data_IF_749453813198
#
_entry.id   IF_749453813198
#
_cell.length_a   1.000
_cell.length_b   1.000
_cell.length_c   1.000
_cell.angle_alpha   90.00
_cell.angle_beta   90.00
_cell.angle_gamma   90.00
#
_symmetry.space_group_name_H-M   'P 1'
#
loop_
_entity.id
_entity.type
_entity.pdbx_description
1 polymer ?
#
# COMPACT_ATOMS: atom_id res chain seq x y z
N UNK A 1 25.77 -1.31 13.69
CA UNK A 1 25.95 -1.96 13.24
C UNK A 1 25.82 -2.14 12.90
N UNK A 2 25.44 -2.03 13.07
CA UNK A 2 25.20 -2.23 12.88
C UNK A 2 24.66 -2.81 12.64
N UNK A 3 24.43 -2.41 13.17
CA UNK A 3 24.17 -2.09 13.11
C UNK A 3 23.21 -2.40 12.37
N UNK A 4 22.78 -2.10 12.24
CA UNK A 4 22.03 -1.75 12.22
C UNK A 4 20.69 -1.16 10.99
N UNK A 5 20.86 -1.39 9.90
CA UNK A 5 20.23 -1.24 9.48
C UNK A 5 19.56 -2.18 8.65
N UNK A 6 20.45 -3.20 8.29
CA UNK A 6 19.71 -4.24 7.55
C UNK A 6 18.99 -5.49 8.56
N UNK A 7 19.22 -4.62 9.67
CA UNK A 7 18.26 -5.46 10.55
C UNK A 7 16.99 -5.25 10.37
N UNK A 8 16.51 -3.81 9.78
CA UNK A 8 15.05 -3.82 9.39
C UNK A 8 14.39 -4.15 8.15
N UNK A 9 15.40 -4.64 7.02
CA UNK A 9 15.00 -5.66 6.13
C UNK A 9 14.75 -7.19 6.64
N UNK A 10 15.33 -7.71 7.60
CA UNK A 10 14.91 -9.05 8.38
C UNK A 10 13.92 -8.62 8.68
N UNK A 11 13.65 -7.96 9.71
CA UNK A 11 12.42 -7.86 10.41
C UNK A 11 11.21 -7.64 9.70
N UNK A 12 11.00 -7.04 8.31
CA UNK A 12 9.90 -6.64 7.70
C UNK A 12 10.12 -7.51 6.15
N UNK A 13 9.37 -9.15 6.39
CA UNK A 13 8.92 -10.09 5.30
C UNK A 13 7.91 -10.17 5.36
N UNK A 14 7.22 -11.01 4.51
CA UNK A 14 6.18 -11.17 4.56
C UNK A 14 5.54 -12.00 5.36
N UNK A 15 5.92 -12.46 6.62
CA UNK A 15 5.59 -12.99 8.07
C UNK A 15 4.46 -12.33 8.85
N UNK A 16 6.06 -11.28 8.98
CA UNK A 16 5.76 -10.09 10.18
C UNK A 16 4.65 -8.98 9.17
N UNK A 17 5.03 -8.97 8.31
CA UNK A 17 3.99 -7.91 7.13
C UNK A 17 2.30 -8.70 7.34
N UNK A 18 2.31 -10.21 7.66
CA UNK A 18 0.87 -10.79 7.39
C UNK A 18 0.18 -10.67 8.84
N UNK A 19 0.98 -10.64 9.70
CA UNK A 19 0.33 -10.81 11.29
C UNK A 19 0.68 -9.20 12.25
N UNK A 20 1.03 -8.13 10.76
CA UNK A 20 0.42 -6.88 11.45
C UNK A 20 -0.90 -6.40 11.52
N UNK A 21 -1.06 -5.83 12.65
CA UNK A 21 -2.63 -5.42 12.20
C UNK A 21 -2.97 -4.65 11.27
N UNK A 22 -4.02 -4.02 10.81
CA UNK A 22 -4.10 -3.47 9.51
C UNK A 22 -3.32 -1.84 9.60
N UNK A 23 -4.01 -1.24 11.10
CA UNK A 23 -3.24 0.16 11.47
C UNK A 23 -2.07 0.14 10.95
N UNK A 24 -1.30 -0.67 11.65
CA UNK A 24 0.34 -0.57 12.09
C UNK A 24 0.97 -0.80 10.25
N UNK A 25 0.04 -1.54 9.61
CA UNK A 25 0.35 -2.12 8.19
C UNK A 25 0.63 -0.63 7.36
N UNK A 26 -0.71 0.09 7.48
CA UNK A 26 -0.77 1.36 6.66
C UNK A 26 -0.03 2.10 7.25
N UNK A 27 0.22 2.47 8.69
CA UNK A 27 1.23 3.15 8.39
C UNK A 27 2.00 3.12 8.36
N UNK A 28 2.91 1.79 8.43
CA UNK A 28 4.14 1.69 7.37
C UNK A 28 4.09 1.76 6.04
N UNK A 29 3.09 1.55 5.41
CA UNK A 29 3.19 2.26 4.28
C UNK A 29 2.92 3.21 3.81
N UNK A 30 2.51 4.23 4.53
CA UNK A 30 2.42 5.38 4.45
C UNK A 30 4.19 6.31 4.19
N UNK A 31 4.61 5.76 5.70
CA UNK A 31 6.26 6.00 5.70
C UNK A 31 7.13 5.86 4.47
N UNK A 32 6.85 4.82 3.74
CA UNK A 32 7.43 4.98 2.48
C UNK A 32 7.04 5.78 1.38
N UNK A 33 6.09 6.27 2.01
CA UNK A 33 5.54 7.65 0.56
C UNK A 33 6.40 8.89 0.84
N UNK A 34 7.12 9.45 -0.25
CA UNK A 34 7.98 10.43 -0.94
C UNK A 34 6.63 11.55 -0.89
N UNK A 35 6.60 12.53 0.02
CA UNK A 35 5.56 13.82 -0.30
C UNK A 35 5.96 14.01 -1.68
N UNK A 36 7.42 14.56 -1.88
CA UNK A 36 7.23 15.83 -2.95
C UNK A 36 7.17 14.74 -4.19
N UNK A 37 7.01 13.28 -4.43
CA UNK A 37 6.92 12.64 -5.32
C UNK A 37 5.32 12.88 -5.52
N UNK A 38 4.44 12.50 -4.63
CA UNK A 38 3.24 12.87 -4.33
C UNK A 38 2.83 14.43 -5.22
N UNK A 39 3.77 15.39 -5.08
CA UNK A 39 3.39 16.63 -5.69
C UNK A 39 2.02 17.08 -4.82
N UNK A 40 1.14 17.94 -5.36
CA UNK A 40 0.07 18.03 -5.08
C UNK A 40 -1.46 16.76 -5.61
N UNK A 41 -1.03 16.33 -5.89
CA UNK A 41 -2.03 14.94 -6.45
C UNK A 41 -2.46 14.25 -5.21
N UNK A 42 -3.98 13.89 -5.32
CA UNK A 42 -4.82 13.62 -4.48
C UNK A 42 -5.65 12.02 -5.15
N UNK A 43 -5.85 11.47 -4.22
CA UNK A 43 -6.59 10.06 -4.61
C UNK A 43 -7.18 9.73 -3.21
N UNK A 44 -8.44 9.09 -3.52
CA UNK A 44 -8.69 8.17 -2.26
C UNK A 44 -9.61 6.51 -2.82
N UNK A 45 -9.52 5.70 -2.11
CA UNK A 45 -9.19 4.63 -2.50
C UNK A 45 -10.28 3.61 -1.04
N UNK A 46 -11.31 3.45 -1.67
CA UNK A 46 -11.83 2.30 -0.65
C UNK A 46 -11.05 1.17 -0.75
N UNK A 47 -11.22 -0.07 -0.03
CA UNK A 47 -10.53 -1.08 0.33
C UNK A 47 -11.29 -2.28 0.82
N UNK A 48 -11.67 -2.93 0.39
CA UNK A 48 -12.21 -4.37 0.77
C UNK A 48 -11.04 -5.38 1.56
N UNK A 49 -10.73 -5.50 2.31
CA UNK A 49 -9.84 -7.14 2.26
C UNK A 49 -10.58 -7.89 2.17
N UNK A 50 -10.55 -9.13 1.42
CA UNK A 50 -11.59 -10.24 1.25
C UNK A 50 -10.95 -11.54 2.28
N UNK A 51 -9.65 -11.45 3.26
CA UNK A 51 -9.49 -12.17 3.70
C UNK A 51 -9.67 -12.16 5.07
N UNK A 52 -9.33 -10.77 5.60
CA UNK A 52 -9.12 -10.34 7.00
C UNK A 52 -10.73 -9.48 7.33
N UNK A 53 -11.96 -9.51 6.05
CA UNK A 53 -13.06 -8.80 6.32
C UNK A 53 -13.02 -7.29 6.48
N UNK A 54 -11.95 -6.69 6.30
CA UNK A 54 -12.05 -5.22 6.81
C UNK A 54 -12.33 -4.40 6.00
N UNK A 55 -12.97 -3.35 6.01
CA UNK A 55 -12.95 -2.23 5.12
C UNK A 55 -11.97 -1.00 5.49
N UNK A 56 -11.50 -0.27 4.60
CA UNK A 56 -10.45 0.47 5.05
C UNK A 56 -10.58 1.72 3.81
N UNK A 57 -10.58 2.87 4.50
CA UNK A 57 -10.40 4.05 2.90
C UNK A 57 -9.01 4.74 3.26
N UNK A 58 -8.18 4.80 1.96
CA UNK A 58 -6.67 5.42 1.62
C UNK A 58 -6.66 6.78 1.23
N UNK A 59 -6.13 7.40 1.79
CA UNK A 59 -6.30 9.21 1.04
C UNK A 59 -4.61 9.47 1.12
N UNK A 60 -4.62 9.92 -0.15
CA UNK A 60 -3.55 10.64 -0.54
C UNK A 60 -3.59 12.23 -0.63
N UNK A 61 -3.27 12.97 0.27
CA UNK A 61 -3.55 14.55 0.03
C UNK A 61 -2.51 15.33 0.63
N UNK A 62 -1.99 16.47 -0.37
CA UNK A 62 -0.70 17.31 0.36
C UNK A 62 0.54 16.31 1.16
N UNK A 63 0.67 15.60 0.08
CA UNK A 63 1.95 14.50 0.16
C UNK A 63 2.04 13.53 1.27
N UNK A 64 0.87 13.08 2.00
CA UNK A 64 0.54 12.29 3.12
C UNK A 64 -0.45 11.43 3.07
N UNK A 65 -0.16 10.53 2.81
CA UNK A 65 -1.09 8.93 2.88
C UNK A 65 -1.58 8.81 4.58
N UNK A 66 -3.05 8.69 4.29
CA UNK A 66 -3.50 8.58 5.78
C UNK A 66 -4.33 7.77 5.34
N UNK A 67 -5.06 6.75 6.15
CA UNK A 67 -6.24 5.79 6.33
C UNK A 67 -7.41 5.62 7.78
N UNK A 68 -8.47 5.38 6.89
CA UNK A 68 -9.21 4.88 8.23
C UNK A 68 -10.06 4.03 8.43
N UNK A 69 -10.10 3.08 9.10
CA UNK A 69 -9.99 1.85 9.57
C UNK A 69 -11.85 1.61 9.52
N UNK A 70 -12.75 0.95 9.11
CA UNK A 70 -14.25 0.38 8.88
C UNK A 70 -15.04 1.71 8.06
N UNK A 71 -14.05 2.44 7.73
CA UNK A 71 -14.82 3.81 6.71
C UNK A 71 -14.39 3.77 5.34
N UNK A 72 -15.67 3.83 4.89
CA UNK A 72 -15.38 4.25 2.99
C UNK A 72 -16.10 5.53 2.90
N UNK A 73 -15.75 6.04 1.16
CA UNK A 73 -16.56 7.20 0.96
C UNK A 73 -17.23 6.81 -0.20
N UNK A 74 -18.24 7.26 -0.15
CA UNK A 74 -19.09 6.76 -1.51
C UNK A 74 -18.59 7.43 -2.49
N UNK A 75 -18.00 8.46 -2.72
CA UNK A 75 -17.00 9.26 -3.95
C UNK A 75 -15.63 8.83 -3.93
N UNK A 76 -15.10 7.49 -3.43
CA UNK A 76 -13.79 7.17 -3.32
C UNK A 76 -13.66 7.47 -5.43
N UNK A 77 -12.41 7.62 -5.27
CA UNK A 77 -11.63 7.51 -6.78
C UNK A 77 -11.70 6.05 -7.55
N UNK A 78 -11.73 4.79 -6.29
CA UNK A 78 -11.35 3.64 -6.84
C UNK A 78 -12.06 2.97 -5.84
N UNK A 79 -12.70 1.50 -6.05
CA UNK A 79 -12.84 0.83 -4.50
C UNK A 79 -11.88 -0.38 -5.17
N UNK A 80 -11.32 -1.18 -4.28
CA UNK A 80 -10.71 -2.40 -4.32
C UNK A 80 -10.97 -3.02 -3.44
N UNK A 81 -10.88 -4.39 -4.04
CA UNK A 81 -11.54 -5.92 -3.19
C UNK A 81 -9.73 -6.69 -3.04
N UNK A 82 -9.45 -7.25 -2.54
CA UNK A 82 -7.92 -7.52 -2.84
C UNK A 82 -7.98 -8.03 -0.85
N UNK A 83 -6.99 -9.18 -1.26
CA UNK A 83 -6.28 -9.75 0.05
C UNK A 83 -5.16 -8.92 0.87
N UNK A 84 -5.06 -9.15 1.90
CA UNK A 84 -4.11 -8.30 2.92
C UNK A 84 -2.61 -8.29 2.04
N UNK A 85 -2.07 -9.37 1.74
CA UNK A 85 -0.92 -9.64 1.34
C UNK A 85 -0.84 -9.21 -0.51
N UNK A 86 -1.92 -9.45 -1.00
CA UNK A 86 -1.75 -9.01 -2.43
C UNK A 86 -1.99 -7.24 -2.69
N UNK A 87 -2.34 -6.52 -1.34
CA UNK A 87 -2.07 -5.19 -1.55
C UNK A 87 -0.93 -4.90 -1.12
N UNK A 88 -0.47 -5.25 -0.27
CA UNK A 88 0.58 -5.14 0.05
C UNK A 88 2.11 -5.51 -0.94
N UNK A 89 1.94 -6.35 -1.76
CA UNK A 89 2.53 -6.65 -2.99
C UNK A 89 2.66 -5.75 -3.92
N UNK A 90 1.18 -5.33 -4.35
CA UNK A 90 0.62 -4.51 -5.37
C UNK A 90 1.68 -2.92 -4.69
N UNK A 91 1.40 -2.33 -3.68
CA UNK A 91 1.75 -1.42 -2.89
C UNK A 91 3.51 -1.44 -3.04
N UNK A 92 4.58 -2.05 -2.90
CA UNK A 92 5.50 -2.57 -3.14
C UNK A 92 6.42 -2.84 -4.37
N UNK A 93 5.45 -2.88 -5.44
CA UNK A 93 5.93 -2.99 -6.51
C UNK A 93 6.01 -4.35 -7.00
N UNK A 94 6.21 -5.30 -6.43
CA UNK A 94 6.08 -6.38 -6.80
C UNK A 94 5.25 -7.92 -7.33
N UNK A 95 3.91 -6.87 -7.29
CA UNK A 95 3.08 -7.06 -8.13
C UNK A 95 2.37 -6.12 -9.19
N UNK A 96 1.56 -6.08 -9.71
CA UNK A 96 0.80 -5.19 -10.41
C UNK A 96 -0.61 -5.42 -10.55
N UNK A 97 -1.81 -4.48 -11.11
CA UNK A 97 -3.03 -4.66 -11.13
C UNK A 97 -3.47 -5.38 -12.14
N UNK A 98 -2.66 -5.87 -12.89
CA UNK A 98 -2.59 -6.76 -14.66
C UNK A 98 -2.58 -7.99 -14.34
N UNK A 99 -1.90 -8.25 -13.43
CA UNK A 99 -1.68 -9.65 -12.80
C UNK A 99 -2.45 -9.91 -11.88
N UNK A 100 -2.80 -9.32 -10.85
CA UNK A 100 -3.89 -9.46 -10.01
C UNK A 100 -5.22 -9.75 -10.53
N UNK A 101 -5.70 -8.92 -11.89
CA UNK A 101 -6.19 -9.41 -12.70
C UNK A 101 -6.70 -10.31 -13.51
N UNK A 102 -5.66 -10.36 -13.94
CA UNK A 102 -5.30 -12.15 -14.55
C UNK A 102 -5.92 -12.72 -13.89
N UNK A 103 -4.99 -13.01 -12.66
CA UNK A 103 -5.54 -14.45 -11.32
C UNK A 103 -6.35 -14.15 -10.48
N UNK A 104 -7.53 -13.16 -10.69
CA UNK A 104 -8.44 -13.12 -10.20
C UNK A 104 -8.69 -12.65 -8.83
N UNK A 105 -7.31 -11.76 -8.18
CA UNK A 105 -7.03 -11.66 -6.82
C UNK A 105 -7.43 -10.32 -6.76
N UNK A 106 -8.12 -9.50 -7.86
CA UNK A 106 -8.42 -8.03 -6.66
C UNK A 106 -9.40 -8.14 -7.70
N UNK A 107 -10.54 -7.25 -7.63
CA UNK A 107 -11.68 -6.64 -8.48
C UNK A 107 -11.01 -5.23 -7.69
N UNK A 108 -11.99 -4.35 -9.12
CA UNK A 108 -11.93 -2.70 -8.89
C UNK A 108 -13.10 -2.27 -9.90
N UNK A 109 -13.36 -1.35 -8.93
CA UNK A 109 -14.32 -0.31 -9.07
C UNK A 109 -14.15 0.81 -9.29
N UNK A 110 -13.91 1.83 -10.47
CA UNK A 110 -14.09 2.89 -10.43
C UNK A 110 -12.62 3.07 -10.91
N UNK A 111 -11.91 4.03 -10.75
CA UNK A 111 -10.39 4.85 -11.43
C UNK A 111 -9.05 4.25 -11.52
N UNK A 112 -9.08 3.20 -11.93
CA UNK A 112 -7.18 2.57 -11.41
C UNK A 112 -6.37 3.61 -11.56
N UNK A 113 -6.57 4.53 -12.01
CA UNK A 113 -5.37 5.60 -11.98
C UNK A 113 -5.30 6.36 -10.59
N UNK A 114 -6.05 5.69 -9.46
CA UNK A 114 -5.68 6.46 -8.03
C UNK A 114 -4.71 5.26 -7.52
N UNK A 115 -4.61 4.57 -7.84
CA UNK A 115 -3.79 2.92 -7.15
C UNK A 115 -2.13 4.01 -7.99
N UNK A 116 -2.46 4.35 -9.17
CA UNK A 116 -0.98 4.70 -9.98
C UNK A 116 -0.64 5.57 -9.14
N UNK A 117 -1.34 6.69 -8.73
CA UNK A 117 -1.22 7.99 -8.00
C UNK A 117 -0.15 8.06 -6.91
N UNK A 118 -0.91 6.86 -5.90
CA UNK A 118 -0.17 6.77 -4.63
C UNK A 118 1.06 5.84 -5.16
N UNK A 119 1.46 4.87 -6.24
CA UNK A 119 2.68 3.87 -6.13
C UNK A 119 3.41 4.78 -6.80
N UNK A 120 2.94 6.15 -7.68
CA UNK A 120 4.31 7.05 -8.13
C UNK A 120 4.78 7.53 -6.96
N UNK A 121 4.24 7.71 -5.76
CA UNK A 121 4.60 8.48 -4.49
C UNK A 121 5.11 7.32 -4.14
N UNK A 122 5.33 6.56 -3.87
CA UNK A 122 6.05 5.38 -3.13
C UNK A 122 7.63 5.49 -3.43
N UNK A 123 8.62 5.42 -2.92
CA UNK A 123 10.29 5.52 -3.38
C UNK A 123 10.92 4.33 -2.87
N UNK A 124 10.58 3.24 -3.81
CA UNK A 124 11.30 2.26 -3.40
C UNK A 124 12.63 2.42 -2.87
N UNK A 125 12.75 1.15 -2.16
CA UNK A 125 14.34 1.07 -1.79
C UNK A 125 15.33 0.98 -3.00
N UNK A 126 16.09 1.86 -2.96
CA UNK A 126 17.38 1.36 -4.06
C UNK A 126 17.56 -0.07 -3.68
N UNK A 127 17.56 -1.01 -5.40
CA UNK A 127 17.96 -2.09 -5.34
C UNK A 127 19.23 -2.82 -4.59
N UNK A 128 20.01 -1.19 -4.40
CA UNK A 128 21.58 -1.32 -3.57
C UNK A 128 21.45 -1.13 -2.78
N UNK A 129 20.46 -0.88 -1.75
CA UNK A 129 20.08 -1.29 -0.67
C UNK A 129 19.65 -2.12 0.41
N UNK A 130 18.66 -2.57 -0.68
CA UNK A 130 18.32 -3.92 0.01
C UNK A 130 17.42 -3.61 1.73
N UNK A 131 17.16 -2.51 1.47
CA UNK A 131 16.42 -2.47 3.08
C UNK A 131 15.24 -2.95 2.84
N UNK A 132 16.05 -3.11 2.36
CA UNK A 132 15.44 -2.64 3.05
C UNK A 132 14.71 -3.31 3.25
N UNK A 133 14.78 -3.27 2.83
CA UNK A 133 14.63 -4.05 2.92
C UNK A 133 14.73 -4.78 3.55
N UNK A 134 14.56 -4.49 3.70
CA UNK A 134 14.65 -5.35 3.59
C UNK A 134 15.05 -5.72 3.37
#
# INVERSE_FOLDING_TARGET
FKKNVPYTSKLINDGVLSQMDMGTLLDYCAIQLNGEKAGGKEAVININFTDTKEKVMLMLNNGVLNHRLGSQDKKADLTMEIAKMDFVKLFFGRTDLQTLHKTNKVKTTGDTKAIDIIRSAYEPADPNFNIVLP
#
